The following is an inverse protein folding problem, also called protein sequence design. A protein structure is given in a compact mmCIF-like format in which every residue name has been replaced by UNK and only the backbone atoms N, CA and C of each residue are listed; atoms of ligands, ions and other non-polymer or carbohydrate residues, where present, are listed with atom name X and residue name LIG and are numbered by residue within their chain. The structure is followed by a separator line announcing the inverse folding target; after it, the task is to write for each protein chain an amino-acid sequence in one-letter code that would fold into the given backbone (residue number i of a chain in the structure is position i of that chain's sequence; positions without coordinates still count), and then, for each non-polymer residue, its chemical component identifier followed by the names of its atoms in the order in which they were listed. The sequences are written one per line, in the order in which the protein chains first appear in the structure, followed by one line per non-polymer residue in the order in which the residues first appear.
data_IF_489393076093
#
_entry.id   IF_489393076093
#
_cell.length_a   1.000
_cell.length_b   1.000
_cell.length_c   1.000
_cell.angle_alpha   90.00
_cell.angle_beta   90.00
_cell.angle_gamma   90.00
#
_symmetry.space_group_name_H-M   'P 1'
#
loop_
_entity.id
_entity.type
_entity.pdbx_description
1 polymer ?
#
# COMPACT_ATOMS: atom_id res chain seq x y z
N UNK A 1 19.24 -1.72 -9.56
CA UNK A 1 18.94 -2.82 -8.89
C UNK A 1 20.04 -3.73 -9.47
N UNK A 2 21.00 -3.94 -8.62
CA UNK A 2 22.15 -5.29 -9.04
C UNK A 2 21.82 -6.64 -8.62
N UNK A 3 22.29 -7.17 -9.12
CA UNK A 3 21.94 -8.84 -9.06
C UNK A 3 23.32 -9.29 -7.88
N UNK A 4 22.14 -9.65 -6.71
CA UNK A 4 23.02 -10.07 -5.47
C UNK A 4 23.08 -11.55 -6.30
N UNK A 5 24.33 -12.17 -6.07
CA UNK A 5 24.71 -13.33 -6.24
C UNK A 5 24.18 -14.43 -5.13
N UNK A 6 23.07 -15.26 -5.34
CA UNK A 6 22.55 -16.11 -4.92
C UNK A 6 23.31 -17.50 -4.83
N UNK A 7 24.34 -17.18 -4.37
CA UNK A 7 25.25 -18.27 -4.07
C UNK A 7 26.23 -18.08 -2.35
N UNK A 8 25.82 -19.58 -1.96
CA UNK A 8 25.51 -20.03 -0.36
C UNK A 8 27.21 -19.67 -0.36
N UNK A 9 27.92 -18.90 0.03
CA UNK A 9 29.41 -18.41 0.77
C UNK A 9 29.49 -18.99 2.15
N UNK A 10 29.71 -20.34 2.88
CA UNK A 10 30.20 -20.66 3.59
C UNK A 10 31.33 -19.77 4.08
N UNK A 11 31.36 -19.12 5.57
CA UNK A 11 31.89 -18.23 6.34
C UNK A 11 32.91 -18.84 7.08
N UNK A 12 34.00 -19.39 6.66
CA UNK A 12 35.15 -20.11 7.82
C UNK A 12 35.85 -19.21 8.31
N UNK A 13 35.60 -18.58 9.86
CA UNK A 13 36.60 -17.76 10.49
C UNK A 13 37.38 -18.59 11.37
N UNK A 14 38.58 -18.42 11.49
CA UNK A 14 39.45 -18.87 12.63
C UNK A 14 39.37 -17.92 14.07
N UNK A 15 40.21 -18.49 14.86
CA UNK A 15 39.73 -17.52 16.17
C UNK A 15 39.60 -16.43 16.26
N UNK A 16 40.07 -15.55 15.25
CA UNK A 16 40.05 -14.18 15.62
C UNK A 16 39.83 -13.06 14.47
N UNK A 17 39.45 -13.83 13.58
CA UNK A 17 38.56 -13.81 12.15
C UNK A 17 37.28 -12.73 12.44
N UNK A 18 37.18 -11.33 11.93
CA UNK A 18 35.90 -10.50 12.25
C UNK A 18 34.86 -10.81 10.60
N UNK A 19 34.23 -11.65 10.39
CA UNK A 19 33.71 -11.57 9.08
C UNK A 19 32.09 -10.70 9.36
N UNK A 20 32.28 -9.64 8.27
CA UNK A 20 31.07 -8.73 8.02
C UNK A 20 30.25 -9.23 7.02
N UNK A 21 28.79 -9.96 6.89
CA UNK A 21 28.26 -9.98 5.61
C UNK A 21 27.23 -8.77 5.37
N UNK A 22 27.41 -8.01 4.93
CA UNK A 22 25.84 -6.65 4.63
C UNK A 22 25.19 -7.16 3.41
N UNK A 23 24.09 -6.87 3.82
CA UNK A 23 22.90 -6.80 3.07
C UNK A 23 22.00 -5.34 3.37
N UNK A 24 20.95 -5.44 2.63
CA UNK A 24 19.87 -3.84 2.38
C UNK A 24 19.00 -5.13 3.05
N UNK A 25 18.10 -4.03 3.78
CA UNK A 25 16.34 -4.09 4.12
C UNK A 25 16.11 -3.16 3.84
N UNK A 26 15.20 -3.06 2.85
CA UNK A 26 14.11 -1.68 2.56
C UNK A 26 12.66 -2.17 2.81
N UNK A 27 12.18 -1.90 3.79
CA UNK A 27 10.97 -1.29 4.21
C UNK A 27 9.97 0.17 3.77
N UNK A 28 8.83 -0.34 2.71
CA UNK A 28 8.28 0.47 2.85
C UNK A 28 6.60 0.17 2.58
N UNK A 29 6.27 0.68 2.82
CA UNK A 29 4.36 1.29 2.55
C UNK A 29 3.70 2.03 2.87
N UNK A 30 2.33 1.99 1.98
CA UNK A 30 1.77 3.03 2.09
C UNK A 30 0.68 3.28 3.28
N UNK A 31 0.69 2.33 4.21
CA UNK A 31 0.08 3.14 5.36
C UNK A 31 1.80 3.04 6.78
N UNK A 32 1.24 3.85 7.62
CA UNK A 32 2.05 3.90 8.69
C UNK A 32 2.85 2.42 9.17
N UNK A 33 3.83 2.01 9.66
CA UNK A 33 4.29 0.66 10.08
C UNK A 33 5.66 1.03 10.99
N UNK A 34 5.31 0.08 11.90
CA UNK A 34 6.58 0.29 13.13
C UNK A 34 7.30 -1.28 13.12
N UNK A 35 8.90 -1.09 13.25
CA UNK A 35 9.14 -2.47 13.75
C UNK A 35 9.86 -2.04 15.19
N UNK A 36 9.76 -2.81 16.44
CA UNK A 36 10.00 -2.96 17.35
C UNK A 36 10.62 -4.39 17.99
N UNK A 37 11.81 -4.11 18.75
CA UNK A 37 12.26 -6.15 19.47
C UNK A 37 10.90 -6.60 19.79
N UNK A 38 10.81 -7.82 19.97
CA UNK A 38 10.12 -9.09 20.34
C UNK A 38 10.49 -8.90 21.68
N UNK A 39 10.12 -9.81 22.74
CA UNK A 39 9.80 -10.19 23.88
C UNK A 39 10.73 -10.91 24.43
N UNK A 40 11.92 -11.28 23.33
CA UNK A 40 13.08 -12.63 23.03
C UNK A 40 13.73 -12.01 21.57
N UNK A 41 14.30 -11.39 22.06
CA UNK A 41 14.80 -10.37 20.70
C UNK A 41 15.42 -9.11 20.36
N UNK A 42 16.38 -8.51 20.17
CA UNK A 42 16.53 -7.45 19.49
C UNK A 42 17.20 -7.08 18.01
N UNK A 43 16.20 -7.67 17.44
CA UNK A 43 16.46 -7.73 16.25
C UNK A 43 16.12 -6.68 15.59
N UNK A 44 15.14 -5.61 15.91
CA UNK A 44 15.23 -4.21 15.48
C UNK A 44 16.26 -3.25 15.94
N UNK A 45 16.72 -3.57 17.06
CA UNK A 45 17.87 -2.66 17.50
C UNK A 45 19.44 -3.14 16.69
N UNK A 46 19.28 -4.24 16.54
CA UNK A 46 20.67 -5.02 15.54
C UNK A 46 20.89 -4.54 13.97
N UNK A 47 18.97 -3.97 13.67
CA UNK A 47 19.29 -3.74 12.46
C UNK A 47 19.25 -2.40 11.98
N UNK A 48 18.31 -1.92 12.75
CA UNK A 48 17.95 0.09 12.87
C UNK A 48 18.82 0.97 13.90
N UNK A 49 19.85 0.12 14.92
CA UNK A 49 20.30 1.10 16.19
C UNK A 49 19.80 1.68 17.19
N UNK A 50 17.98 1.00 17.25
CA UNK A 50 16.78 1.59 18.22
C UNK A 50 16.27 0.53 17.85
N UNK A 51 15.55 0.10 19.42
CA UNK A 51 14.42 -1.27 20.40
C UNK A 51 12.93 -1.05 19.47
N UNK A 52 12.67 0.63 18.43
CA UNK A 52 11.70 0.90 18.32
C UNK A 52 11.57 1.59 17.08
N UNK A 53 11.51 1.91 15.76
CA UNK A 53 11.34 2.30 14.69
C UNK A 53 10.17 2.57 14.26
N UNK A 54 9.61 3.80 13.87
CA UNK A 54 8.45 4.02 13.35
C UNK A 54 8.71 4.89 11.84
N UNK A 55 8.08 4.54 10.21
CA UNK A 55 7.76 4.72 9.21
C UNK A 55 7.48 6.20 9.54
N UNK A 56 8.28 7.11 9.23
CA UNK A 56 8.03 8.46 8.46
C UNK A 56 7.54 8.70 7.30
N UNK A 57 6.51 9.16 6.69
CA UNK A 57 5.39 9.34 5.98
C UNK A 57 6.25 10.94 5.19
N UNK A 58 7.05 10.33 4.27
CA UNK A 58 7.81 10.76 2.87
C UNK A 58 6.50 11.24 1.84
N UNK A 59 5.99 12.77 1.72
CA UNK A 59 4.92 12.96 0.96
C UNK A 59 5.40 13.08 -0.20
N UNK A 60 4.62 13.10 -1.68
CA UNK A 60 5.25 13.82 -2.95
C UNK A 60 5.71 15.02 -2.95
N UNK A 61 5.01 16.03 -2.19
CA UNK A 61 5.79 17.29 -2.03
C UNK A 61 7.25 17.19 -1.34
N UNK A 62 7.83 16.33 -0.93
CA UNK A 62 9.42 16.08 -0.30
C UNK A 62 9.90 15.31 -0.65
N UNK A 63 9.73 14.51 -2.38
CA UNK A 63 10.44 13.75 -2.97
C UNK A 63 11.49 14.50 -3.48
N UNK A 64 12.48 14.26 -3.26
CA UNK A 64 13.62 14.89 -4.70
C UNK A 64 13.81 14.03 -5.25
N UNK A 65 14.39 14.00 -6.44
CA UNK A 65 15.08 13.71 -7.72
C UNK A 65 16.05 13.62 -8.40
N UNK A 66 16.80 14.65 -7.51
CA UNK A 66 18.36 15.29 -7.44
C UNK A 66 19.76 14.27 -7.76
N UNK A 67 19.23 12.51 -7.00
CA UNK A 67 20.09 11.53 -6.93
C UNK A 67 19.35 10.56 -7.74
N UNK A 68 20.16 9.34 -8.42
CA UNK A 68 19.44 8.18 -8.85
C UNK A 68 18.86 7.40 -7.63
N UNK A 69 19.05 7.71 -6.21
CA UNK A 69 18.72 6.65 -5.37
C UNK A 69 17.70 7.55 -4.79
N UNK A 70 17.66 9.29 -4.89
CA UNK A 70 16.55 9.11 -4.38
C UNK A 70 15.19 9.55 -5.61
N UNK A 71 15.54 9.65 -6.78
CA UNK A 71 14.95 9.64 -7.87
C UNK A 71 13.65 7.88 -7.79
N UNK A 72 14.19 6.58 -7.58
CA UNK A 72 13.68 5.30 -7.47
C UNK A 72 13.04 5.77 -6.11
N UNK A 73 13.20 6.25 -4.92
CA UNK A 73 12.15 5.98 -4.05
C UNK A 73 11.24 7.00 -4.30
N UNK A 74 11.39 8.38 -4.83
CA UNK A 74 9.92 9.08 -5.63
C UNK A 74 9.03 8.17 -6.22
N UNK A 75 9.48 7.44 -7.03
CA UNK A 75 8.60 6.68 -7.75
C UNK A 75 8.14 5.88 -7.23
N UNK A 76 8.54 5.19 -6.11
CA UNK A 76 7.91 4.16 -5.13
C UNK A 76 6.54 5.23 -4.84
N UNK A 77 6.81 6.31 -3.46
CA UNK A 77 5.83 7.05 -3.22
C UNK A 77 5.11 7.46 -4.53
N UNK A 78 5.27 7.68 -4.97
CA UNK A 78 4.10 8.37 -6.42
C UNK A 78 3.29 7.21 -6.56
N UNK A 79 3.85 5.84 -6.86
CA UNK A 79 3.26 4.18 -7.33
C UNK A 79 1.94 4.01 -6.40
N UNK A 80 2.82 4.07 -4.96
CA UNK A 80 1.51 4.42 -3.76
C UNK A 80 0.82 5.17 -3.58
N UNK A 81 0.60 6.18 -4.32
CA UNK A 81 -0.09 7.35 -3.97
C UNK A 81 -0.79 6.86 -5.52
N UNK A 82 -0.57 6.73 -6.80
CA UNK A 82 -1.67 6.19 -7.68
C UNK A 82 -2.35 5.12 -7.43
N UNK A 83 -1.91 4.19 -6.33
CA UNK A 83 -2.72 3.24 -6.23
C UNK A 83 -4.03 3.31 -5.46
N UNK A 84 -3.73 4.44 -3.95
CA UNK A 84 -4.30 5.19 -3.48
C UNK A 84 -5.51 6.03 -4.45
N UNK A 85 -5.35 6.47 -5.18
CA UNK A 85 -6.16 7.06 -6.42
C UNK A 85 -6.86 6.18 -6.60
N UNK A 86 -6.42 4.94 -7.74
CA UNK A 86 -7.57 4.21 -8.28
C UNK A 86 -8.51 3.08 -7.06
N UNK A 87 -7.94 3.18 -5.97
CA UNK A 87 -8.59 2.52 -4.69
C UNK A 87 -9.85 3.33 -4.34
N UNK A 88 -9.92 5.01 -4.51
CA UNK A 88 -10.80 6.34 -4.64
C UNK A 88 -11.85 5.67 -5.81
N UNK A 89 -10.84 5.93 -7.25
CA UNK A 89 -11.98 5.81 -8.55
C UNK A 89 -12.60 4.50 -8.27
N UNK A 90 -12.36 3.32 -7.84
CA UNK A 90 -13.01 2.11 -7.75
C UNK A 90 -14.00 1.95 -7.00
N UNK A 91 -13.74 2.74 -5.74
CA UNK A 91 -14.88 3.04 -5.14
C UNK A 91 -15.92 3.45 -5.16
N UNK A 92 -15.73 4.92 -6.29
CA UNK A 92 -16.78 5.81 -6.63
C UNK A 92 -17.59 5.06 -7.63
N UNK A 93 -16.66 4.49 -8.79
CA UNK A 93 -17.43 3.39 -9.88
C UNK A 93 -18.30 2.19 -8.70
N UNK A 94 -17.61 1.65 -7.88
CA UNK A 94 -18.97 0.95 -7.38
C UNK A 94 -20.07 1.64 -6.93
N UNK A 95 -19.90 2.78 -6.49
CA UNK A 95 -21.06 3.52 -6.21
C UNK A 95 -21.85 4.06 -6.97
N UNK A 96 -20.92 4.57 -8.30
CA UNK A 96 -22.02 4.43 -9.34
C UNK A 96 -22.93 3.55 -9.82
N UNK A 97 -22.23 2.72 -9.89
CA UNK A 97 -22.81 1.01 -10.42
C UNK A 97 -23.88 1.02 -9.40
N UNK A 98 -23.90 1.16 -8.37
CA UNK A 98 -25.40 1.23 -7.13
C UNK A 98 -26.25 1.80 -7.14
N UNK A 99 -25.96 3.43 -7.80
CA UNK A 99 -26.28 4.10 -7.69
C UNK A 99 -27.68 4.16 -9.09
N UNK A 100 -26.74 3.78 -10.36
CA UNK A 100 -27.32 3.36 -11.23
C UNK A 100 -28.43 1.81 -11.08
N UNK A 101 -28.09 1.14 -10.75
CA UNK A 101 -29.21 -0.11 -10.13
C UNK A 101 -30.15 0.47 -9.15
N UNK A 102 -29.91 1.30 -8.28
CA UNK A 102 -31.16 2.21 -7.62
C UNK A 102 -31.98 2.93 -8.56
N UNK A 103 -31.61 3.39 -9.36
CA UNK A 103 -32.30 4.21 -10.23
C UNK A 103 -33.47 3.58 -11.39
N UNK A 104 -32.61 2.63 -11.57
CA UNK A 104 -33.27 1.35 -12.46
C UNK A 104 -34.51 1.02 -11.55
N UNK A 105 -34.21 0.39 -10.71
CA UNK A 105 -35.28 -0.16 -9.47
C UNK A 105 -36.04 1.01 -9.49
N UNK A 106 -36.19 1.70 -8.73
CA UNK A 106 -36.91 3.45 -8.63
C UNK A 106 -37.67 3.54 -10.27
N UNK A 107 -37.33 3.61 -11.32
CA UNK A 107 -38.04 3.80 -12.26
C UNK A 107 -39.02 2.78 -12.51
N UNK A 108 -38.50 1.56 -12.53
CA UNK A 108 -39.53 0.09 -12.46
C UNK A 108 -40.95 0.29 -11.26
N UNK A 109 -40.32 0.82 -9.83
CA UNK A 109 -41.77 0.95 -9.32
C UNK A 109 -42.26 2.43 -9.51
N UNK A 110 -41.76 2.94 -10.12
CA UNK A 110 -42.80 4.39 -10.44
C UNK A 110 -43.65 3.77 -11.75
N UNK A 111 -42.73 3.09 -12.86
CA UNK A 111 -43.69 2.65 -13.62
C UNK A 111 -44.92 1.63 -12.88
N UNK A 112 -44.94 0.85 -12.20
CA UNK A 112 -45.43 0.05 -11.72
C UNK A 112 -46.40 0.49 -10.98
N UNK A 113 -46.16 1.49 -10.66
CA UNK A 113 -47.35 2.42 -9.25
C UNK A 113 -48.47 2.85 -10.10
N UNK A 114 -47.29 3.74 -11.42
CA UNK A 114 -48.56 4.17 -12.30
C UNK A 114 -49.32 3.63 -12.83
N UNK A 115 -49.16 2.26 -13.46
CA UNK A 115 -49.80 1.46 -13.81
C UNK A 115 -50.94 1.16 -13.30
N UNK A 116 -50.70 0.75 -12.02
CA UNK A 116 -51.57 0.01 -10.89
C UNK A 116 -52.67 1.22 -10.41
N UNK A 117 -51.87 2.65 -10.23
CA UNK A 117 -52.73 3.45 -10.12
C UNK A 117 -53.92 3.86 -11.46
N UNK A 118 -53.54 3.62 -12.41
CA UNK A 118 -54.34 4.04 -13.58
C UNK A 118 -55.37 2.57 -13.97
N UNK A 119 -55.22 1.74 -13.45
CA UNK A 119 -56.07 0.14 -13.44
C UNK A 119 -57.15 0.87 -11.99
N UNK A 120 -56.64 1.50 -11.35
CA UNK A 120 -57.97 2.03 -9.73
C UNK A 120 -58.46 3.02 -10.33
N UNK A 121 -58.30 3.83 -11.31
CA UNK A 121 -59.02 5.41 -11.63
C UNK A 121 -59.59 5.01 -12.69
N UNK A 122 -59.51 4.14 -13.44
CA UNK A 122 -60.57 3.20 -14.53
C UNK A 122 -61.75 2.44 -14.40
N UNK A 123 -62.19 2.39 -12.97
CA UNK A 123 -62.47 1.42 -12.21
C UNK A 123 -63.38 2.57 -11.76
#
# INVERSE_FOLDING_TARGET
NGDFPNSLTTLSATADDTSVVTGQISLDSAKGYSVADGTVGTGATDLFGSASKSSAKTTIADTDVTDAVNAQNALAVIDKAIGSIDSVRSGLGATQNRLQTTVDNLQNIQKNSTAARSTVQDV
#
